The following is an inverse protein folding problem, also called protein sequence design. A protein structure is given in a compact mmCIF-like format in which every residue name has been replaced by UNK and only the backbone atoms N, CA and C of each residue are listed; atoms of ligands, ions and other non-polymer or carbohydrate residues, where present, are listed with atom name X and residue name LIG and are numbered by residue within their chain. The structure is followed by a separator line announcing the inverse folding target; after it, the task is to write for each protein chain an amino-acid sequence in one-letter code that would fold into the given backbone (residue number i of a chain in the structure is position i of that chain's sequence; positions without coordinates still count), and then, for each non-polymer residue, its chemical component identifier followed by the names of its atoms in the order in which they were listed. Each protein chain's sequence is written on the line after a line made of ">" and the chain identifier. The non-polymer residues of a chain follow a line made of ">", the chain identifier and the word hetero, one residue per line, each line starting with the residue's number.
data_IF_203039823941
#
_entry.id   IF_203039823941
#
_cell.length_a   1.000
_cell.length_b   1.000
_cell.length_c   1.000
_cell.angle_alpha   90.00
_cell.angle_beta   90.00
_cell.angle_gamma   90.00
#
_symmetry.space_group_name_H-M   'P 1'
#
loop_
_entity.id
_entity.type
_entity.pdbx_description
1 polymer ?
#
# COMPACT_ATOMS: atom_id res chain seq x y z
N UNK A 1 -32.85 17.65 0.49
CA UNK A 1 -31.86 17.48 -0.21
C UNK A 1 -30.95 16.73 0.56
N UNK A 2 -31.52 16.00 2.17
CA UNK A 2 -30.63 15.08 2.55
C UNK A 2 -31.32 13.62 2.00
N UNK A 3 -32.89 13.12 1.61
CA UNK A 3 -33.16 12.28 1.51
C UNK A 3 -32.88 11.92 -0.47
N UNK A 4 -33.15 12.88 -0.94
CA UNK A 4 -32.75 13.32 -2.33
C UNK A 4 -31.28 12.23 -2.43
N UNK A 5 -30.69 13.53 -1.49
CA UNK A 5 -28.78 12.40 -1.96
C UNK A 5 -28.37 10.81 -1.56
N UNK A 6 -29.93 10.39 -0.61
CA UNK A 6 -30.00 9.20 -0.26
C UNK A 6 -30.36 8.36 -0.95
N UNK A 7 -31.33 8.65 -1.96
CA UNK A 7 -32.08 8.12 -2.93
C UNK A 7 -31.23 7.98 -4.23
N UNK A 8 -30.50 8.72 -4.34
CA UNK A 8 -29.44 9.11 -5.78
C UNK A 8 -28.31 7.66 -5.49
N UNK A 9 -27.75 8.12 -4.04
CA UNK A 9 -26.71 7.29 -4.44
C UNK A 9 -26.76 5.67 -4.38
N UNK A 10 -28.15 5.34 -3.50
CA UNK A 10 -28.73 3.82 -3.05
C UNK A 10 -28.62 3.51 -4.60
N UNK A 11 -29.50 4.43 -5.89
CA UNK A 11 -29.86 4.41 -7.46
C UNK A 11 -28.28 3.69 -8.27
N UNK A 12 -27.41 4.81 -7.49
CA UNK A 12 -26.22 4.91 -8.42
C UNK A 12 -25.40 3.79 -7.58
N UNK A 13 -25.29 3.34 -6.63
CA UNK A 13 -24.86 2.19 -5.97
C UNK A 13 -25.31 1.12 -6.38
N UNK A 14 -26.47 0.86 -6.66
CA UNK A 14 -27.04 -0.16 -7.37
C UNK A 14 -26.63 -0.56 -8.55
N UNK A 15 -26.00 0.63 -9.30
CA UNK A 15 -25.75 0.05 -11.06
C UNK A 15 -24.26 -0.48 -11.29
N UNK A 16 -23.60 -1.23 -10.10
CA UNK A 16 -22.40 -1.54 -10.05
C UNK A 16 -21.15 -0.44 -10.84
N UNK A 17 -21.20 0.86 -11.12
CA UNK A 17 -20.72 1.84 -11.41
C UNK A 17 -19.35 1.58 -10.56
N UNK A 18 -18.11 1.74 -10.77
CA UNK A 18 -17.32 2.09 -10.38
C UNK A 18 -17.57 3.38 -9.09
N UNK A 19 -16.80 3.14 -7.95
CA UNK A 19 -17.16 4.39 -7.04
C UNK A 19 -17.09 5.13 -6.56
N UNK A 20 -15.88 5.89 -7.34
CA UNK A 20 -15.13 7.33 -8.32
C UNK A 20 -16.60 7.96 -9.11
N UNK A 21 -16.83 6.98 -10.19
CA UNK A 21 -18.38 7.43 -11.16
C UNK A 21 -19.04 7.90 -10.18
N UNK A 22 -20.02 6.72 -9.37
CA UNK A 22 -20.99 6.95 -8.27
C UNK A 22 -20.44 8.54 -7.59
N UNK A 23 -19.63 8.68 -7.02
CA UNK A 23 -19.11 9.86 -6.11
C UNK A 23 -19.12 11.17 -7.08
N UNK A 24 -18.48 11.35 -8.14
CA UNK A 24 -18.58 12.32 -9.28
C UNK A 24 -20.06 12.52 -9.66
N UNK A 25 -20.69 11.29 -10.03
CA UNK A 25 -22.35 11.56 -10.76
C UNK A 25 -23.20 12.11 -9.54
N UNK A 26 -23.30 11.87 -8.26
CA UNK A 26 -23.96 12.29 -7.39
C UNK A 26 -23.22 13.61 -6.80
N UNK A 27 -22.33 13.54 -7.25
CA UNK A 27 -21.76 15.52 -6.63
C UNK A 27 -21.95 16.71 -7.48
N UNK A 28 -22.49 15.97 -8.59
CA UNK A 28 -22.45 17.05 -9.80
C UNK A 28 -23.99 17.39 -9.70
N UNK A 29 -24.59 16.35 -9.53
CA UNK A 29 -26.38 16.54 -9.86
C UNK A 29 -26.51 16.97 -8.40
N UNK A 30 -26.02 16.64 -7.06
CA UNK A 30 -26.38 17.51 -6.14
C UNK A 30 -25.97 19.19 -5.83
N UNK A 31 -24.50 19.56 -6.58
CA UNK A 31 -23.96 21.04 -6.80
C UNK A 31 -25.51 21.48 -7.82
N UNK A 32 -25.81 20.62 -8.95
CA UNK A 32 -26.86 21.55 -9.84
C UNK A 32 -27.85 22.24 -9.37
N UNK A 33 -28.40 21.06 -8.27
CA UNK A 33 -29.97 21.60 -7.70
C UNK A 33 -29.87 22.25 -6.14
N UNK A 34 -28.98 21.97 -5.46
CA UNK A 34 -28.64 22.64 -4.52
C UNK A 34 -27.44 23.13 -3.95
N UNK A 35 -26.72 23.50 -4.79
CA UNK A 35 -26.05 24.33 -4.52
C UNK A 35 -25.76 25.91 -4.92
N UNK A 36 -25.58 26.99 -4.60
CA UNK A 36 -25.98 28.55 -5.26
C UNK A 36 -24.53 28.54 -6.29
N UNK A 37 -23.29 28.09 -5.85
CA UNK A 37 -22.21 28.08 -6.32
C UNK A 37 -22.19 26.84 -7.68
N UNK A 38 -21.52 26.81 -8.97
CA UNK A 38 -21.86 25.93 -9.61
C UNK A 38 -20.22 24.86 -9.44
N UNK A 39 -20.49 23.56 -8.95
CA UNK A 39 -19.10 23.33 -9.04
C UNK A 39 -18.33 23.12 -9.90
N UNK A 40 -19.00 23.39 -11.21
CA UNK A 40 -17.62 23.09 -12.51
C UNK A 40 -17.04 24.54 -12.17
N UNK A 41 -17.02 25.67 -11.60
CA UNK A 41 -15.96 26.46 -10.95
C UNK A 41 -14.78 26.58 -10.39
N UNK A 42 -14.85 25.51 -9.21
CA UNK A 42 -14.53 24.67 -8.11
C UNK A 42 -13.64 23.55 -8.70
N UNK A 43 -13.96 23.16 -10.21
CA UNK A 43 -13.35 21.64 -10.61
C UNK A 43 -11.63 21.65 -11.09
N UNK A 44 -11.35 22.61 -11.31
CA UNK A 44 -10.05 23.36 -11.34
C UNK A 44 -9.29 22.83 -9.97
N UNK A 45 -9.67 23.68 -9.06
CA UNK A 45 -8.82 23.72 -7.81
C UNK A 45 -9.22 22.05 -7.14
N UNK A 46 -10.14 21.40 -6.98
CA UNK A 46 -10.45 20.26 -6.63
C UNK A 46 -9.62 19.21 -8.00
N UNK A 47 -9.27 19.60 -9.19
CA UNK A 47 -8.70 18.58 -10.15
C UNK A 47 -6.65 18.73 -9.76
N UNK A 48 -6.31 20.14 -9.43
CA UNK A 48 -5.54 20.39 -8.93
C UNK A 48 -4.86 19.94 -7.54
N UNK A 49 -5.51 20.12 -6.33
CA UNK A 49 -5.60 19.78 -4.97
C UNK A 49 -5.47 18.04 -5.04
N UNK A 50 -6.36 17.52 -6.41
CA UNK A 50 -6.27 16.15 -5.91
C UNK A 50 -4.75 15.61 -6.86
N UNK A 51 -4.24 16.09 -7.54
CA UNK A 51 -3.50 16.02 -8.32
C UNK A 51 -1.75 16.64 -7.72
N UNK A 52 -1.96 17.59 -6.95
CA UNK A 52 -0.88 17.66 -5.92
C UNK A 52 -0.98 17.01 -4.93
N UNK A 53 -1.10 15.42 -5.05
CA UNK A 53 -1.30 14.93 -3.65
C UNK A 53 0.04 14.00 -3.59
N UNK A 54 1.19 14.38 -2.06
CA UNK A 54 1.99 14.02 -1.46
C UNK A 54 1.97 12.36 -1.78
N UNK A 55 0.99 11.94 -1.65
CA UNK A 55 1.20 10.41 -2.13
C UNK A 55 2.12 9.96 -3.80
N UNK A 56 1.96 11.16 -4.89
CA UNK A 56 1.90 10.84 -5.81
C UNK A 56 3.39 10.61 -6.17
N UNK A 57 4.10 11.46 -5.25
CA UNK A 57 5.41 12.02 -5.27
C UNK A 57 6.06 10.85 -4.53
N UNK A 58 5.52 10.43 -3.25
CA UNK A 58 6.08 9.35 -2.03
C UNK A 58 6.20 7.96 -2.73
N UNK A 59 5.23 7.81 -3.33
CA UNK A 59 5.34 6.44 -3.48
C UNK A 59 6.50 6.10 -4.33
N UNK A 60 6.66 6.65 -5.78
CA UNK A 60 7.69 6.54 -6.51
C UNK A 60 9.11 6.73 -5.37
N UNK A 61 9.26 7.83 -4.85
CA UNK A 61 10.66 7.92 -3.85
C UNK A 61 11.13 6.40 -3.17
N UNK A 62 10.01 6.38 -2.58
CA UNK A 62 10.09 5.27 -2.05
C UNK A 62 10.34 3.73 -2.48
N UNK A 63 9.87 3.45 -3.63
CA UNK A 63 10.16 2.71 -4.45
C UNK A 63 11.80 2.48 -4.71
N UNK A 64 12.29 3.65 -5.08
CA UNK A 64 13.42 4.12 -5.89
C UNK A 64 14.47 3.98 -4.41
N UNK A 65 14.02 4.20 -2.89
CA UNK A 65 14.99 3.70 -1.81
C UNK A 65 14.62 2.38 -1.63
N UNK A 66 13.94 2.00 -1.75
CA UNK A 66 14.09 0.51 -1.77
C UNK A 66 14.90 -0.31 -2.84
N UNK A 67 14.86 -0.31 -3.91
CA UNK A 67 16.04 -0.68 -4.76
C UNK A 67 17.35 -0.02 -4.51
N UNK A 68 17.39 1.13 -4.57
CA UNK A 68 18.83 1.55 -3.91
C UNK A 68 19.62 0.60 -2.70
N UNK A 69 18.72 0.16 -1.56
CA UNK A 69 18.78 -0.36 -0.08
C UNK A 69 19.44 -1.83 -0.60
N UNK A 70 18.60 -2.48 -2.20
CA UNK A 70 18.37 -4.00 -2.43
C UNK A 70 19.91 -3.32 -3.40
N UNK A 71 19.86 -2.81 -3.95
CA UNK A 71 21.61 -2.78 -5.09
C UNK A 71 23.09 -2.60 -4.33
N UNK A 72 22.80 -1.78 -3.12
CA UNK A 72 23.80 -1.42 -2.24
C UNK A 72 24.02 -3.01 -1.42
N UNK A 73 23.02 -3.91 -1.29
CA UNK A 73 23.77 -5.21 -0.33
C UNK A 73 22.93 -5.21 1.06
N UNK A 74 22.89 -3.78 1.38
CA UNK A 74 22.53 -3.55 2.60
C UNK A 74 21.10 -4.28 3.36
N UNK A 75 20.11 -4.54 2.70
CA UNK A 75 18.98 -5.35 2.79
C UNK A 75 19.55 -6.67 2.88
N UNK A 76 20.89 -7.36 2.30
CA UNK A 76 21.32 -8.31 2.21
C UNK A 76 21.72 -8.56 3.40
N UNK A 77 22.58 -7.77 3.95
CA UNK A 77 23.01 -7.73 5.27
C UNK A 77 22.56 -7.67 6.32
N UNK A 78 21.30 -6.47 6.56
CA UNK A 78 20.60 -6.64 7.16
C UNK A 78 19.60 -7.90 7.56
N UNK A 79 19.07 -8.78 6.53
CA UNK A 79 18.47 -10.22 6.31
C UNK A 79 19.30 -10.88 7.11
N UNK A 80 20.94 -11.08 6.81
CA UNK A 80 21.60 -12.35 7.43
C UNK A 80 21.44 -11.86 8.91
N UNK A 81 21.85 -10.74 9.68
CA UNK A 81 22.20 -10.13 11.08
C UNK A 81 20.36 -10.18 11.52
N UNK A 82 19.24 -10.16 11.27
CA UNK A 82 17.83 -10.75 11.54
C UNK A 82 17.76 -11.99 11.71
N UNK A 83 18.29 -12.92 10.83
CA UNK A 83 18.33 -14.25 10.82
C UNK A 83 18.65 -14.93 12.04
N UNK A 84 20.26 -14.32 12.23
CA UNK A 84 20.87 -14.93 13.81
C UNK A 84 20.36 -14.58 15.06
N UNK A 85 19.27 -13.64 14.38
CA UNK A 85 18.82 -13.09 15.97
C UNK A 85 17.40 -14.10 16.06
N UNK A 86 16.80 -13.68 15.03
CA UNK A 86 15.18 -14.81 15.41
C UNK A 86 15.57 -15.95 14.56
N UNK A 87 15.85 -16.04 13.34
CA UNK A 87 16.14 -17.57 12.97
C UNK A 87 15.94 -18.65 13.69
N UNK A 88 16.57 -18.97 15.04
CA UNK A 88 16.80 -19.67 15.75
C UNK A 88 15.22 -20.38 16.44
N UNK A 89 14.20 -19.58 16.46
CA UNK A 89 12.87 -19.84 16.51
C UNK A 89 12.28 -21.09 15.86
N UNK A 90 11.16 -22.07 16.06
CA UNK A 90 10.43 -22.54 15.48
C UNK A 90 9.89 -21.89 14.37
N UNK A 91 10.41 -22.16 13.18
CA UNK A 91 10.12 -21.36 11.76
C UNK A 91 11.11 -20.54 11.19
N UNK A 92 11.67 -20.70 11.86
CA UNK A 92 13.16 -19.78 11.21
C UNK A 92 12.96 -18.81 10.58
N UNK A 93 13.44 -18.96 8.76
CA UNK A 93 13.41 -17.90 8.04
C UNK A 93 11.69 -16.98 7.78
N UNK A 94 10.97 -17.76 8.75
CA UNK A 94 9.61 -17.30 8.41
C UNK A 94 9.66 -15.89 9.38
N UNK A 95 10.26 -16.27 10.41
CA UNK A 95 10.10 -14.85 11.46
C UNK A 95 11.52 -14.17 11.00
N UNK A 96 12.25 -14.39 10.45
CA UNK A 96 12.99 -13.27 9.58
C UNK A 96 12.49 -12.58 8.69
N UNK A 97 11.96 -12.96 7.79
CA UNK A 97 10.44 -12.23 7.35
C UNK A 97 10.05 -11.38 7.34
N UNK A 98 9.21 -11.42 8.40
CA UNK A 98 8.48 -10.44 9.76
C UNK A 98 9.04 -9.57 10.19
N UNK A 99 10.40 -9.61 10.66
CA UNK A 99 11.44 -8.76 11.53
C UNK A 99 12.00 -7.72 10.26
N UNK A 100 12.40 -8.64 9.24
CA UNK A 100 13.08 -7.82 8.82
C UNK A 100 11.82 -6.57 7.54
N UNK A 101 10.83 -7.30 7.63
CA UNK A 101 9.46 -6.49 6.87
C UNK A 101 9.38 -5.64 7.99
N UNK A 102 9.55 -5.52 9.16
CA UNK A 102 9.39 -4.57 10.43
C UNK A 102 10.37 -3.30 10.43
N UNK A 103 11.75 -3.99 10.31
CA UNK A 103 12.57 -3.15 10.00
C UNK A 103 12.48 -2.11 8.70
N UNK A 104 12.19 -3.19 7.92
CA UNK A 104 12.22 -2.11 6.44
C UNK A 104 11.02 -1.38 6.46
N UNK A 105 9.83 -1.43 7.32
CA UNK A 105 8.64 -1.31 7.00
C UNK A 105 8.59 0.28 8.14
N UNK A 106 9.48 0.51 8.81
CA UNK A 106 10.11 1.24 9.69
C UNK A 106 10.82 2.89 9.46
N UNK A 107 11.30 1.94 7.95
CA UNK A 107 12.33 2.88 7.47
C UNK A 107 10.94 3.62 5.91
N UNK A 108 10.74 2.81 5.38
CA UNK A 108 9.77 2.79 3.94
C UNK A 108 8.26 3.04 4.00
N UNK A 109 7.78 2.98 5.01
CA UNK A 109 6.26 3.65 5.07
C UNK A 109 5.57 3.06 3.96
N UNK A 110 6.03 1.98 3.40
CA UNK A 110 5.40 1.13 2.11
C UNK A 110 5.46 0.04 1.84
N UNK A 111 3.57 -0.53 2.09
CA UNK A 111 3.69 -1.86 2.17
C UNK A 111 4.30 -2.91 0.79
N UNK A 112 4.09 -1.96 -0.35
CA UNK A 112 4.38 -2.47 -1.28
C UNK A 112 6.04 -2.88 -1.97
N UNK A 113 6.77 -1.52 -1.26
CA UNK A 113 8.10 -1.46 -1.04
C UNK A 113 9.00 -2.65 -0.26
N UNK A 114 8.36 -2.81 0.84
CA UNK A 114 8.99 -3.27 1.82
C UNK A 114 8.47 -5.03 1.04
N UNK A 115 7.05 -5.03 0.71
CA UNK A 115 7.24 -6.95 0.09
C UNK A 115 8.05 -7.04 -1.05
N UNK A 116 8.12 -5.98 -1.79
CA UNK A 116 9.63 -6.16 -3.50
C UNK A 116 10.48 -6.08 -3.10
N UNK A 117 10.86 -5.32 -1.30
CA UNK A 117 11.86 -5.76 -1.29
C UNK A 117 12.73 -7.05 -0.68
N UNK A 118 11.97 -7.10 0.61
CA UNK A 118 11.87 -8.79 1.41
C UNK A 118 11.87 -9.90 0.31
N UNK A 119 11.19 -9.67 -0.28
CA UNK A 119 10.49 -10.60 -1.09
C UNK A 119 11.77 -11.34 -2.59
N UNK A 120 12.48 -10.05 -2.62
CA UNK A 120 14.08 -10.11 -3.49
C UNK A 120 14.79 -11.23 -2.56
N UNK A 121 15.21 -10.59 -1.50
CA UNK A 121 16.57 -11.00 -0.66
C UNK A 121 15.76 -12.85 -0.35
N UNK A 122 14.59 -12.63 0.42
CA UNK A 122 14.12 -14.16 0.85
C UNK A 122 13.65 -15.01 0.06
N UNK A 123 12.79 -14.97 -1.27
CA UNK A 123 12.11 -15.63 -1.92
C UNK A 123 13.73 -16.85 -2.40
N UNK A 124 14.49 -16.76 -2.73
CA UNK A 124 15.62 -17.57 -3.09
C UNK A 124 15.96 -18.83 -1.34
N UNK A 125 15.96 -18.26 -0.77
CA UNK A 125 16.15 -19.01 0.52
C UNK A 125 15.34 -19.87 0.92
N UNK A 126 13.69 -19.18 0.31
CA UNK A 126 12.50 -20.36 0.20
C UNK A 126 13.19 -21.77 -0.24
N UNK A 127 13.99 -21.55 -1.55
CA UNK A 127 13.94 -22.85 -2.00
C UNK A 127 14.78 -23.52 -1.35
N UNK A 128 15.98 -22.44 -1.19
CA UNK A 128 17.41 -23.48 -0.87
C UNK A 128 17.22 -24.28 0.46
N UNK A 129 15.86 -23.72 1.38
CA UNK A 129 15.73 -24.52 2.39
C UNK A 129 14.48 -25.25 2.87
N UNK A 130 13.80 -25.13 1.23
CA UNK A 130 12.47 -25.96 1.18
C UNK A 130 11.57 -25.70 1.94
N UNK A 131 11.26 -24.64 2.26
CA UNK A 131 9.95 -23.84 2.93
C UNK A 131 9.10 -24.33 1.60
N UNK A 132 7.86 -24.59 2.02
CA UNK A 132 6.18 -24.56 1.36
C UNK A 132 6.22 -22.94 1.22
N UNK A 133 6.12 -23.26 0.14
CA UNK A 133 5.36 -21.88 -0.49
C UNK A 133 4.56 -20.56 -0.37
N UNK A 134 3.67 -21.72 -0.12
CA UNK A 134 2.61 -20.96 0.39
C UNK A 134 2.47 -20.36 1.52
N UNK A 135 3.39 -20.74 2.74
CA UNK A 135 3.42 -20.30 4.20
C UNK A 135 4.46 -19.23 3.82
N UNK A 136 5.56 -19.72 3.33
CA UNK A 136 6.59 -18.53 3.20
C UNK A 136 6.35 -17.33 2.38
N UNK A 137 5.60 -17.53 1.86
CA UNK A 137 5.20 -15.64 0.55
C UNK A 137 3.90 -15.27 1.55
N UNK A 138 3.35 -16.51 2.56
CA UNK A 138 2.31 -16.04 3.50
C UNK A 138 2.53 -14.77 4.60
N UNK A 139 4.23 -15.73 4.60
CA UNK A 139 4.83 -14.66 5.93
C UNK A 139 5.40 -13.49 5.51
N UNK A 140 6.09 -13.12 4.43
CA UNK A 140 6.17 -12.11 3.45
C UNK A 140 4.93 -11.21 3.12
N UNK A 141 3.80 -11.76 2.71
CA UNK A 141 2.74 -10.80 2.79
C UNK A 141 1.72 -10.24 4.06
N UNK A 142 2.10 -11.16 5.01
CA UNK A 142 2.05 -10.60 6.48
C UNK A 142 2.95 -9.41 6.81
N UNK A 143 4.36 -9.96 6.87
CA UNK A 143 5.15 -8.79 7.27
C UNK A 143 5.01 -7.49 6.14
N UNK A 144 4.91 -7.45 4.67
CA UNK A 144 4.74 -6.04 3.89
C UNK A 144 3.30 -5.15 4.56
N UNK A 145 2.54 -5.71 5.03
CA UNK A 145 1.09 -5.47 5.63
C UNK A 145 1.47 -4.55 6.86
N UNK A 146 2.77 -5.05 7.61
CA UNK A 146 3.44 -3.73 8.85
C UNK A 146 3.96 -2.61 8.35
N UNK A 147 3.98 -2.56 7.39
CA UNK A 147 4.24 -1.10 6.39
C UNK A 147 3.27 -0.12 6.57
N UNK A 148 1.69 -0.41 6.48
CA UNK A 148 0.92 1.10 7.35
C UNK A 148 0.91 0.82 8.87
N UNK A 149 0.93 0.13 9.39
CA UNK A 149 0.80 -0.30 11.07
C UNK A 149 2.26 0.47 12.02
N UNK A 150 3.47 0.14 11.15
CA UNK A 150 4.73 0.83 11.86
C UNK A 150 5.40 2.05 10.91
N UNK A 151 5.00 3.70 11.81
CA UNK A 151 5.59 4.72 10.78
C UNK A 151 6.95 4.99 10.29
#
# INVERSE_FOLDING_TARGET
>A
MMATTLLLLLVLAGSGLFVAAVLGVLGYSLATFFSPFPLIRGLGEVAWSSSADFVLVAVPMFIMMGELLLRSGITDSMYKALDRWVGHVPGGLMHTNIAASAVFAATSGSSIATAATIGTVSIPNMERFGYKPSLFLGSIAAGGTLGILIP
#
